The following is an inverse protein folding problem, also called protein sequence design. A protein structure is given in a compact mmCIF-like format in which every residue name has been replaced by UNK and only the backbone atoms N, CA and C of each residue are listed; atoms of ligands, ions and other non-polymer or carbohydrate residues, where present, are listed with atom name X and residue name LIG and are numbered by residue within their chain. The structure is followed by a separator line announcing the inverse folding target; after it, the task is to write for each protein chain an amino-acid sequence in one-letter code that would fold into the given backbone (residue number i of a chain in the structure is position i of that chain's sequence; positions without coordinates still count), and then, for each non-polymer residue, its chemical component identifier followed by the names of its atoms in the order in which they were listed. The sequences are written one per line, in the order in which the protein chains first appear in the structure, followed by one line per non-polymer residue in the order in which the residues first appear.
data_IF_240658766663
#
_entry.id   IF_240658766663
#
_cell.length_a   1.000
_cell.length_b   1.000
_cell.length_c   1.000
_cell.angle_alpha   90.00
_cell.angle_beta   90.00
_cell.angle_gamma   90.00
#
_symmetry.space_group_name_H-M   'P 1'
#
loop_
_entity.id
_entity.type
_entity.pdbx_description
1 polymer ?
#
# COMPACT_ATOMS: atom_id res chain seq x y z
N UNK A 1 -39.86 21.10 37.06
CA UNK A 1 -38.37 21.84 36.06
C UNK A 1 -39.81 22.65 35.54
N UNK A 2 -39.47 23.89 36.05
CA UNK A 2 -40.14 24.43 35.07
C UNK A 2 -39.62 24.91 33.24
N UNK A 3 -40.14 25.40 32.42
CA UNK A 3 -39.59 25.98 31.27
C UNK A 3 -39.10 27.29 31.66
N UNK A 4 -39.26 27.86 32.73
CA UNK A 4 -38.11 28.96 33.26
C UNK A 4 -36.86 28.86 33.79
N UNK A 5 -36.34 27.81 33.44
CA UNK A 5 -34.92 27.20 33.85
C UNK A 5 -34.25 26.81 32.83
N UNK A 6 -34.98 26.87 32.01
CA UNK A 6 -34.30 26.50 30.41
C UNK A 6 -33.29 27.43 30.62
N UNK A 7 -31.32 27.05 30.01
CA UNK A 7 -30.43 27.94 30.37
C UNK A 7 -31.13 28.95 28.66
N UNK A 8 -30.60 30.72 28.76
CA UNK A 8 -31.21 31.46 27.86
C UNK A 8 -30.14 31.55 26.66
N UNK A 9 -30.36 31.00 25.36
CA UNK A 9 -29.95 31.17 24.10
C UNK A 9 -28.76 31.75 24.31
N UNK A 10 -27.60 32.03 23.78
CA UNK A 10 -26.52 33.04 23.86
C UNK A 10 -25.82 33.04 21.95
N UNK A 11 -27.00 33.84 21.40
CA UNK A 11 -26.47 34.36 19.96
C UNK A 11 -24.85 34.55 19.78
N UNK A 12 -24.61 35.36 20.55
CA UNK A 12 -23.35 35.93 20.13
C UNK A 12 -21.99 34.93 20.51
N UNK A 13 -22.12 33.70 21.80
CA UNK A 13 -21.57 32.84 21.51
C UNK A 13 -21.66 31.66 20.56
N UNK A 14 -23.05 31.63 20.30
CA UNK A 14 -23.09 30.52 18.98
C UNK A 14 -22.32 30.95 17.70
N UNK A 15 -22.61 32.53 17.43
CA UNK A 15 -21.81 32.84 16.48
C UNK A 15 -20.56 32.90 16.49
N UNK A 16 -19.57 33.42 17.25
CA UNK A 16 -18.00 33.10 17.67
C UNK A 16 -18.13 31.29 17.69
N UNK A 17 -18.08 30.83 18.23
CA UNK A 17 -18.24 28.76 17.81
C UNK A 17 -18.44 29.04 16.55
N UNK A 18 -19.17 29.36 16.10
CA UNK A 18 -19.43 29.01 14.40
C UNK A 18 -18.23 29.45 13.39
N UNK A 19 -18.08 30.57 14.05
CA UNK A 19 -16.90 31.41 13.02
C UNK A 19 -16.00 31.06 13.49
N UNK A 20 -15.55 30.09 14.42
CA UNK A 20 -14.36 29.04 14.96
C UNK A 20 -14.16 28.09 14.33
N UNK A 21 -15.63 27.55 14.22
CA UNK A 21 -15.61 25.91 13.71
C UNK A 21 -15.16 26.32 12.07
N UNK A 22 -15.85 26.99 10.87
CA UNK A 22 -15.42 27.50 9.57
C UNK A 22 -13.91 27.95 9.65
N UNK A 23 -13.55 28.34 10.64
CA UNK A 23 -12.08 29.07 10.41
C UNK A 23 -11.33 27.59 10.58
N UNK A 24 -11.48 26.84 11.63
CA UNK A 24 -11.02 25.37 12.00
C UNK A 24 -10.77 24.37 10.86
N UNK A 25 -11.98 24.68 9.99
CA UNK A 25 -12.45 23.65 9.46
C UNK A 25 -11.87 24.17 8.12
N UNK A 26 -11.69 25.43 7.65
CA UNK A 26 -10.70 25.47 6.78
C UNK A 26 -9.56 25.62 6.69
N UNK A 27 -8.88 25.73 7.69
CA UNK A 27 -7.34 25.58 8.11
C UNK A 27 -6.90 24.33 7.74
N UNK A 28 -7.78 23.41 8.42
CA UNK A 28 -7.95 22.22 8.31
C UNK A 28 -7.66 21.49 6.47
N UNK A 29 -8.50 21.89 6.01
CA UNK A 29 -8.72 22.00 4.30
C UNK A 29 -7.69 22.55 3.75
N UNK A 30 -6.57 23.44 3.78
CA UNK A 30 -5.37 24.50 3.57
C UNK A 30 -4.52 23.08 3.68
N UNK A 31 -4.40 22.77 5.08
CA UNK A 31 -3.04 22.27 6.04
C UNK A 31 -3.18 20.71 4.54
N UNK A 32 -4.41 20.34 4.61
CA UNK A 32 -4.45 18.94 3.69
C UNK A 32 -3.87 19.44 2.09
N UNK A 33 -4.37 20.43 1.63
CA UNK A 33 -4.00 20.82 0.16
C UNK A 33 -2.64 21.32 0.49
N UNK A 34 -2.00 21.72 1.15
CA UNK A 34 -0.54 22.26 0.94
C UNK A 34 0.15 20.88 1.64
N UNK A 35 -0.22 19.79 2.36
CA UNK A 35 0.57 18.80 2.55
C UNK A 35 0.40 17.59 1.48
N UNK A 36 -0.96 17.57 0.50
CA UNK A 36 -0.72 16.93 -0.72
C UNK A 36 0.49 17.61 -1.74
N UNK A 37 0.17 18.33 -1.82
CA UNK A 37 1.10 19.12 -3.23
C UNK A 37 2.74 19.12 -2.65
N UNK A 38 2.89 19.48 -1.02
CA UNK A 38 4.45 18.70 -0.64
C UNK A 38 4.62 17.16 -1.12
N UNK A 39 3.56 16.40 -1.00
CA UNK A 39 3.83 14.45 -1.60
C UNK A 39 4.12 14.68 -2.73
N UNK A 40 4.20 15.57 -3.78
CA UNK A 40 4.18 15.20 -5.31
C UNK A 40 3.06 14.68 -5.74
N UNK A 41 1.95 15.11 -5.28
CA UNK A 41 0.38 13.80 -5.45
C UNK A 41 -0.18 14.96 -6.20
N UNK A 42 -0.09 15.88 -6.77
CA UNK A 42 -1.10 17.09 -7.70
C UNK A 42 -2.28 16.29 -7.89
N UNK A 43 -1.88 15.20 -9.14
CA UNK A 43 -2.90 14.24 -9.84
C UNK A 43 -3.95 13.41 -9.42
N UNK A 44 -3.42 12.59 -7.98
CA UNK A 44 -4.04 11.55 -7.56
C UNK A 44 -4.48 12.10 -6.97
N UNK A 45 -5.90 11.24 -7.07
CA UNK A 45 -7.40 11.59 -6.09
C UNK A 45 -6.57 11.14 -4.92
N UNK A 46 -6.69 11.84 -3.24
CA UNK A 46 -5.94 11.46 -2.29
C UNK A 46 -7.14 10.27 -1.67
N UNK A 47 -8.43 9.56 -2.44
CA UNK A 47 -8.91 8.16 -2.08
C UNK A 47 -8.23 7.41 -2.11
N UNK A 48 -7.21 7.16 -3.07
CA UNK A 48 -6.03 6.20 -3.56
C UNK A 48 -4.95 5.89 -2.66
N UNK A 49 -4.82 7.05 -1.50
CA UNK A 49 -4.00 6.88 -0.42
C UNK A 49 -3.60 5.56 0.07
N UNK A 50 -5.12 5.75 0.76
CA UNK A 50 -5.11 4.42 1.56
C UNK A 50 -5.08 2.48 0.70
N UNK A 51 -4.89 2.71 -0.63
CA UNK A 51 -4.57 1.53 -1.74
C UNK A 51 -3.13 1.15 -1.84
N UNK A 52 -2.47 2.51 -2.07
CA UNK A 52 -1.46 3.04 -1.85
C UNK A 52 -0.64 2.52 -0.64
N UNK A 53 -1.05 3.21 0.19
CA UNK A 53 -0.14 2.33 1.87
C UNK A 53 -0.24 0.98 1.69
N UNK A 54 -1.37 0.64 1.64
CA UNK A 54 -2.14 -1.16 1.40
C UNK A 54 -0.93 -1.85 1.15
N UNK A 55 -1.03 -1.12 -0.38
CA UNK A 55 -0.03 -2.77 -1.51
C UNK A 55 1.60 -2.13 -1.31
N UNK A 56 1.97 -1.13 -0.69
CA UNK A 56 3.62 -1.08 -0.42
C UNK A 56 3.32 -1.93 0.99
N UNK A 57 2.91 -1.57 2.00
CA UNK A 57 2.74 -2.84 3.80
C UNK A 57 2.74 -4.21 3.28
N UNK A 58 1.44 -4.67 2.28
CA UNK A 58 1.47 -5.98 2.11
C UNK A 58 3.13 -6.13 0.84
N UNK A 59 3.36 -5.32 0.41
CA UNK A 59 3.99 -5.64 -0.80
C UNK A 59 6.12 -5.58 0.27
N UNK A 60 5.39 -4.81 1.15
CA UNK A 60 7.02 -4.58 2.10
C UNK A 60 6.80 -6.14 3.06
N UNK A 61 5.81 -6.74 3.35
CA UNK A 61 5.84 -7.31 4.81
C UNK A 61 6.31 -9.03 3.56
N UNK A 62 5.19 -9.11 2.76
CA UNK A 62 5.71 -10.24 1.21
C UNK A 62 7.37 -9.90 1.18
N UNK A 63 8.33 -9.13 1.05
CA UNK A 63 9.41 -8.92 0.44
C UNK A 63 10.19 -9.46 1.88
N UNK A 64 9.79 -9.12 3.01
CA UNK A 64 10.84 -9.36 4.56
C UNK A 64 10.40 -11.00 4.50
N UNK A 65 9.80 -11.00 4.22
CA UNK A 65 9.61 -13.07 4.39
C UNK A 65 10.27 -13.46 3.40
N UNK A 66 10.35 -13.29 2.35
CA UNK A 66 11.27 -13.66 1.28
C UNK A 66 12.97 -13.62 1.87
N UNK A 67 12.94 -12.53 2.17
CA UNK A 67 14.36 -12.03 2.46
C UNK A 67 15.00 -12.77 3.52
N UNK A 68 13.90 -12.89 4.80
CA UNK A 68 14.40 -14.28 6.02
C UNK A 68 13.88 -15.75 4.95
N UNK A 69 13.48 -15.81 4.31
CA UNK A 69 13.53 -17.35 3.28
C UNK A 69 12.83 -17.92 3.70
N UNK A 70 11.75 -16.95 4.83
CA UNK A 70 10.42 -17.71 5.13
C UNK A 70 9.33 -17.72 4.00
N UNK A 71 9.43 -18.68 2.99
CA UNK A 71 9.10 -18.64 1.78
C UNK A 71 6.92 -19.36 1.79
N UNK A 72 6.80 -20.22 2.94
CA UNK A 72 5.74 -20.48 3.34
C UNK A 72 4.88 -19.11 4.21
N UNK A 73 5.61 -18.15 4.92
CA UNK A 73 4.69 -17.27 5.17
C UNK A 73 4.75 -16.15 3.80
N UNK A 74 5.59 -15.71 3.33
CA UNK A 74 5.54 -15.42 1.80
C UNK A 74 4.41 -16.09 0.74
N UNK A 75 4.31 -16.80 0.55
CA UNK A 75 3.19 -17.32 -0.10
C UNK A 75 1.88 -17.36 0.39
N UNK A 76 1.88 -17.18 1.76
CA UNK A 76 0.42 -16.94 2.32
C UNK A 76 0.03 -15.63 2.27
N UNK A 77 0.93 -14.39 2.12
CA UNK A 77 0.93 -13.35 1.90
C UNK A 77 0.27 -13.35 -0.02
N UNK A 78 1.19 -13.70 -0.33
CA UNK A 78 0.81 -13.82 -1.78
C UNK A 78 -0.32 -13.89 -2.03
N UNK A 79 -0.98 -15.33 -1.76
CA UNK A 79 -2.59 -15.73 -2.38
C UNK A 79 -3.27 -14.91 -1.30
N UNK A 80 -2.93 -14.02 -0.01
CA UNK A 80 -4.12 -13.13 0.96
C UNK A 80 -4.60 -14.86 2.01
N UNK A 81 -3.65 -15.86 2.29
CA UNK A 81 -4.06 -16.86 2.44
C UNK A 81 -2.86 -17.36 3.82
N UNK A 82 -3.34 -16.94 4.83
CA UNK A 82 -2.37 -17.54 5.91
C UNK A 82 -2.39 -19.04 6.22
N UNK A 83 -3.63 -19.79 6.27
CA UNK A 83 -3.65 -21.13 6.27
C UNK A 83 -3.78 -22.03 4.87
N UNK A 84 -2.84 -21.40 3.28
CA UNK A 84 -2.57 -21.58 2.26
C UNK A 84 -2.74 -23.60 2.59
N UNK A 85 -2.00 -23.79 3.65
CA UNK A 85 -1.35 -25.29 3.43
C UNK A 85 -2.83 -26.17 3.55
N UNK A 86 -3.66 -25.73 4.15
CA UNK A 86 -5.12 -26.42 4.02
C UNK A 86 -5.95 -26.01 2.93
N UNK A 87 -5.29 -25.22 2.02
CA UNK A 87 -6.60 -25.01 0.71
C UNK A 87 -5.42 -25.08 -0.60
N UNK A 88 -4.12 -26.06 -0.35
CA UNK A 88 -3.47 -25.94 -1.50
C UNK A 88 -3.92 -26.78 -2.76
N UNK A 89 -4.98 -27.06 -2.59
CA UNK A 89 -5.53 -27.40 -3.89
C UNK A 89 -6.32 -26.48 -4.67
N UNK A 90 -6.15 -25.27 -4.06
CA UNK A 90 -7.20 -23.79 -4.73
C UNK A 90 -5.94 -23.53 -5.80
N UNK A 91 -4.68 -24.27 -5.37
CA UNK A 91 -3.04 -22.66 -5.80
C UNK A 91 -2.85 -23.64 -6.85
N UNK A 92 -3.59 -24.25 -7.81
CA UNK A 92 -2.90 -25.14 -8.97
C UNK A 92 -2.27 -24.65 -10.26
N UNK A 93 -2.96 -22.81 -10.13
CA UNK A 93 -1.83 -22.09 -11.56
C UNK A 93 -0.56 -21.99 -10.94
N UNK A 94 -0.45 -21.53 -9.71
CA UNK A 94 0.71 -20.88 -8.94
C UNK A 94 1.23 -21.77 -7.98
N UNK A 95 1.25 -22.82 -8.02
CA UNK A 95 1.43 -23.81 -6.73
C UNK A 95 2.59 -23.46 -5.83
N UNK A 96 2.34 -23.71 -4.60
CA UNK A 96 4.46 -23.88 -3.82
C UNK A 96 5.38 -23.97 -4.52
N UNK A 97 5.19 -25.36 -5.21
CA UNK A 97 6.56 -26.06 -5.38
C UNK A 97 7.18 -24.85 -6.60
N UNK A 98 6.22 -24.35 -7.07
CA UNK A 98 6.47 -23.00 -8.43
C UNK A 98 7.03 -22.04 -8.03
N UNK A 99 6.55 -21.88 -6.70
CA UNK A 99 6.81 -20.01 -5.95
C UNK A 99 7.99 -19.88 -5.51
N UNK A 100 8.28 -21.61 -4.84
CA UNK A 100 9.72 -21.91 -4.15
C UNK A 100 10.88 -21.72 -5.07
N UNK A 101 10.50 -22.18 -6.77
CA UNK A 101 11.45 -22.34 -7.32
C UNK A 101 11.49 -20.60 -7.98
N UNK A 102 10.43 -19.67 -8.12
CA UNK A 102 10.80 -18.54 -8.38
C UNK A 102 11.60 -17.50 -7.02
N UNK A 103 11.11 -17.84 -6.00
CA UNK A 103 11.55 -16.76 -4.95
C UNK A 103 12.87 -17.58 -4.14
N UNK A 104 13.13 -18.42 -4.06
CA UNK A 104 14.00 -19.30 -3.23
C UNK A 104 15.24 -18.66 -3.34
N UNK A 105 16.06 -18.74 -1.98
CA UNK A 105 17.16 -17.81 -2.12
C UNK A 105 18.50 -18.45 -3.26
N UNK A 106 18.24 -20.25 -3.48
CA UNK A 106 19.12 -20.91 -3.99
C UNK A 106 18.89 -21.28 -5.40
N UNK A 107 17.47 -21.12 -5.77
CA UNK A 107 16.82 -21.31 -6.79
C UNK A 107 17.64 -20.99 -8.14
N UNK A 108 17.79 -21.70 -9.43
CA UNK A 108 18.33 -21.01 -10.74
C UNK A 108 17.40 -20.27 -10.98
N UNK A 109 15.86 -20.33 -11.33
CA UNK A 109 14.79 -19.97 -11.82
C UNK A 109 14.54 -18.29 -10.70
N UNK A 110 15.17 -18.80 -9.91
CA UNK A 110 15.29 -16.55 -9.52
C UNK A 110 15.99 -15.67 -9.64
N UNK A 111 15.16 -14.98 -10.93
CA UNK A 111 16.16 -13.64 -11.78
C UNK A 111 17.03 -12.83 -10.92
N UNK A 112 16.32 -12.36 -9.26
CA UNK A 112 16.83 -11.51 -8.53
C UNK A 112 17.83 -12.21 -7.54
N UNK A 113 18.37 -13.41 -7.72
CA UNK A 113 19.17 -14.14 -6.90
C UNK A 113 18.82 -13.81 -4.96
N UNK A 114 19.63 -14.18 -4.69
CA UNK A 114 19.34 -13.91 -2.92
C UNK A 114 19.07 -12.83 -3.18
N UNK A 115 17.62 -12.37 -2.33
CA UNK A 115 17.08 -11.16 -1.94
C UNK A 115 17.92 -11.03 -0.57
N UNK A 116 18.04 -10.07 -0.25
CA UNK A 116 18.74 -9.42 0.99
C UNK A 116 18.17 -7.80 1.59
N UNK A 117 17.81 -7.46 0.83
CA UNK A 117 17.15 -6.17 1.03
C UNK A 117 16.28 -5.71 -0.13
N UNK A 118 15.38 -4.80 0.16
CA UNK A 118 14.70 -4.55 -0.67
C UNK A 118 14.28 -2.58 -0.38
N UNK A 119 14.04 -2.10 -1.16
CA UNK A 119 12.97 -0.72 -0.82
C UNK A 119 11.82 -0.58 -1.98
N UNK A 120 11.06 -0.30 -1.52
CA UNK A 120 9.84 0.31 -2.19
C UNK A 120 10.24 2.06 -2.99
N UNK A 121 9.94 2.03 -3.47
CA UNK A 121 10.10 3.13 -4.68
C UNK A 121 8.75 4.19 -5.78
N UNK A 122 8.24 3.06 -5.79
CA UNK A 122 7.22 3.88 -6.59
C UNK A 122 5.50 2.58 -6.26
N UNK A 123 4.41 3.71 -6.57
CA UNK A 123 3.31 2.88 -6.22
C UNK A 123 2.09 3.42 -7.36
N UNK A 124 1.42 2.99 -8.20
CA UNK A 124 0.41 3.36 -8.70
C UNK A 124 -0.38 2.72 -9.40
N UNK A 125 -1.92 3.62 -9.00
CA UNK A 125 -3.39 2.58 -9.71
C UNK A 125 -3.31 2.34 -11.54
N UNK A 126 -3.51 0.67 -11.46
CA UNK A 126 -3.36 -0.04 -12.90
C UNK A 126 -5.09 -0.83 -12.86
N UNK A 127 -5.66 -0.22 -13.38
CA UNK A 127 -6.96 -0.78 -13.56
C UNK A 127 -7.18 -1.49 -11.81
N UNK A 128 -7.90 -2.35 -11.47
CA UNK A 128 -8.48 -2.61 -10.38
C UNK A 128 -7.45 -2.84 -9.38
N UNK A 129 -5.69 -3.06 -9.85
CA UNK A 129 -4.64 -3.13 -9.02
C UNK A 129 -3.46 -1.99 -8.61
N UNK A 130 -2.72 -2.02 -7.83
CA UNK A 130 -2.03 -0.95 -7.35
C UNK A 130 -0.57 -1.57 -7.73
N UNK A 131 0.26 -1.19 -8.46
CA UNK A 131 1.44 -2.12 -9.16
C UNK A 131 2.30 -1.06 -8.07
N UNK A 132 3.49 -1.99 -7.07
CA UNK A 132 4.44 -1.86 -6.48
C UNK A 132 5.68 -1.90 -7.40
N UNK A 133 6.44 -0.73 -7.06
CA UNK A 133 8.09 -0.73 -7.60
C UNK A 133 8.73 -0.93 -6.42
N UNK A 134 9.82 -2.33 -6.85
CA UNK A 134 10.74 -2.38 -5.96
C UNK A 134 12.07 -2.43 -5.97
N UNK A 135 13.35 -1.51 -5.83
CA UNK A 135 14.67 -2.18 -6.16
C UNK A 135 14.91 -3.19 -4.91
N UNK A 136 15.64 -4.20 -5.51
CA UNK A 136 16.25 -5.67 -4.99
C UNK A 136 17.52 -5.05 -4.67
N UNK A 137 18.25 -5.68 -3.62
CA UNK A 137 19.74 -5.35 -3.19
C UNK A 137 20.27 -4.37 -4.03
N UNK A 138 19.44 -3.05 -4.10
CA UNK A 138 19.94 -1.26 -4.61
C UNK A 138 19.83 -1.67 -5.79
N UNK A 139 19.30 -2.39 -6.61
CA UNK A 139 19.87 -2.54 -8.37
C UNK A 139 18.44 -1.39 -8.66
N UNK A 140 19.04 -0.58 -9.41
CA UNK A 140 18.07 -0.05 -10.11
C UNK A 140 17.96 -0.40 -11.91
N UNK A 141 18.26 -1.03 -12.47
CA UNK A 141 18.26 -1.50 -13.58
C UNK A 141 17.66 -3.01 -13.51
N UNK A 142 17.11 -3.61 -12.70
CA UNK A 142 16.29 -4.74 -12.48
C UNK A 142 15.43 -4.58 -10.89
N UNK A 143 14.57 -3.35 -11.46
CA UNK A 143 13.48 -3.24 -10.56
C UNK A 143 12.40 -4.37 -10.65
N UNK A 144 12.00 -4.93 -9.42
CA UNK A 144 10.86 -5.56 -9.05
C UNK A 144 9.34 -5.11 -8.81
N UNK A 145 8.57 -5.28 -9.61
CA UNK A 145 7.06 -5.17 -10.58
C UNK A 145 6.32 -6.08 -9.66
N UNK A 146 5.34 -5.73 -8.59
CA UNK A 146 4.47 -6.35 -8.16
C UNK A 146 2.81 -5.92 -8.26
N UNK A 147 1.92 -6.49 -8.57
CA UNK A 147 0.43 -5.74 -8.72
C UNK A 147 0.20 -6.21 -7.54
N UNK A 148 -0.57 -5.68 -6.47
CA UNK A 148 -1.45 -5.88 -5.74
C UNK A 148 -3.21 -5.66 -5.83
N UNK A 149 -3.87 -6.47 -6.33
CA UNK A 149 -5.50 -6.57 -6.25
C UNK A 149 -6.66 -6.01 -5.00
N UNK A 150 -6.74 -4.89 -5.28
CA UNK A 150 -7.63 -4.08 -4.32
C UNK A 150 -8.76 -5.20 -3.99
N UNK A 151 -9.48 -5.76 -4.80
CA UNK A 151 -10.74 -6.98 -4.80
C UNK A 151 -10.27 -8.33 -3.68
N UNK A 152 -9.54 -8.67 -4.22
CA UNK A 152 -9.10 -10.18 -3.42
C UNK A 152 -8.03 -10.07 -2.38
N UNK A 153 -6.99 -8.61 -2.68
CA UNK A 153 -5.98 -8.04 -1.66
C UNK A 153 -4.81 -9.57 -2.25
N UNK A 154 -4.55 -9.97 -3.08
CA UNK A 154 -3.69 -10.93 -3.39
C UNK A 154 -2.60 -10.07 -4.52
N UNK A 155 -1.15 -10.42 -4.32
CA UNK A 155 -0.33 -10.18 -4.90
C UNK A 155 0.00 -11.36 -6.33
N UNK A 156 0.45 -10.71 -7.08
CA UNK A 156 1.10 -11.35 -8.43
C UNK A 156 2.08 -10.55 -9.52
N UNK A 157 2.79 -10.99 -10.12
CA UNK A 157 4.05 -9.92 -10.88
C UNK A 157 2.83 -8.98 -11.63
N UNK A 158 3.57 -7.74 -12.57
CA UNK A 158 3.01 -6.85 -12.25
C UNK A 158 2.86 -7.20 -14.46
N UNK A 159 1.93 -6.84 -14.85
CA UNK A 159 1.77 -6.76 -16.43
C UNK A 159 2.45 -5.68 -17.30
N UNK A 160 3.19 -5.05 -16.49
CA UNK A 160 3.53 -3.58 -16.85
C UNK A 160 4.39 -2.78 -15.42
N UNK A 161 5.81 -2.28 -16.25
CA UNK A 161 6.63 -1.68 -15.99
C UNK A 161 6.26 -0.37 -15.65
N UNK A 162 7.03 0.37 -14.67
CA UNK A 162 6.38 1.85 -13.96
C UNK A 162 7.93 2.52 -14.46
N UNK A 163 7.75 3.50 -14.58
CA UNK A 163 8.94 4.71 -14.67
C UNK A 163 9.46 5.12 -13.35
N UNK A 164 10.40 4.30 -12.70
CA UNK A 164 11.20 4.74 -11.43
C UNK A 164 11.34 6.08 -11.15
N UNK A 165 11.57 6.74 -10.51
CA UNK A 165 11.62 8.06 -9.91
C UNK A 165 12.95 8.48 -10.44
N UNK A 166 13.48 9.56 -10.89
CA UNK A 166 15.05 9.92 -11.41
C UNK A 166 15.83 10.21 -9.63
N UNK A 167 16.81 9.87 -9.60
CA UNK A 167 17.14 10.80 -8.33
C UNK A 167 17.84 12.28 -8.82
N UNK A 168 17.42 13.14 -8.55
CA UNK A 168 17.64 14.67 -8.59
C UNK A 168 18.18 14.81 -7.19
#
# INVERSE_FOLDING_TARGET
MTLLDAPRYDAAKARRNARIAIGSLGGLVVLFLATWLALGHPIEAPWNWYGYWRAQRVTNSFLTDVERNDLAAAYGIWNNDPEWQQHASRYTTYPFARFSQDWGQNSMQNEYGTISSHRIVVAKTWGSAVIVGSLINGRKSHALFLAWDRSIHTLSFSPVELTLPTDN
#
